data_IF_011133948009
#
_entry.id   IF_011133948009
#
_cell.length_a   1.000
_cell.length_b   1.000
_cell.length_c   1.000
_cell.angle_alpha   90.00
_cell.angle_beta   90.00
_cell.angle_gamma   90.00
#
_symmetry.space_group_name_H-M   'P 1'
#
loop_
_entity.id
_entity.type
_entity.pdbx_description
1 polymer ?
#
# COMPACT_ATOMS: atom_id res chain seq x y z
N UNK A 1 27.08 -13.77 -24.06
CA UNK A 1 26.90 -11.93 -24.39
C UNK A 1 27.45 -12.10 -22.99
N UNK A 2 29.03 -11.76 -22.37
CA UNK A 2 29.48 -11.44 -21.56
C UNK A 2 29.23 -10.26 -20.77
N UNK A 3 28.68 -10.47 -19.66
CA UNK A 3 28.36 -9.11 -18.56
C UNK A 3 29.31 -8.25 -18.27
N UNK A 4 29.03 -6.91 -18.46
CA UNK A 4 30.15 -6.02 -17.94
C UNK A 4 30.63 -5.72 -16.75
N UNK A 5 31.44 -6.08 -15.48
CA UNK A 5 31.68 -6.24 -14.19
C UNK A 5 31.04 -5.04 -13.06
N UNK A 6 30.71 -3.94 -13.70
CA UNK A 6 29.44 -3.01 -12.87
C UNK A 6 28.13 -4.09 -12.57
N UNK A 7 27.90 -4.25 -13.97
CA UNK A 7 26.06 -4.53 -13.83
C UNK A 7 26.07 -6.10 -12.82
N UNK A 8 27.39 -6.39 -12.34
CA UNK A 8 27.50 -7.97 -11.07
C UNK A 8 27.12 -7.41 -9.44
N UNK A 9 27.94 -6.25 -9.58
CA UNK A 9 28.22 -5.83 -8.38
C UNK A 9 27.09 -4.95 -7.72
N UNK A 10 26.58 -4.09 -8.54
CA UNK A 10 25.08 -3.26 -8.49
C UNK A 10 24.12 -4.76 -8.30
N UNK A 11 24.03 -5.67 -9.08
CA UNK A 11 22.83 -6.69 -8.80
C UNK A 11 22.73 -6.92 -7.46
N UNK A 12 24.19 -7.58 -7.16
CA UNK A 12 24.14 -7.95 -5.61
C UNK A 12 23.65 -6.66 -4.29
N UNK A 13 23.50 -5.83 -4.50
CA UNK A 13 23.29 -4.51 -3.40
C UNK A 13 21.90 -4.98 -3.60
N UNK A 14 20.53 -4.78 -4.76
CA UNK A 14 19.23 -4.51 -4.51
C UNK A 14 19.15 -5.95 -4.07
N UNK A 15 19.39 -6.99 -4.49
CA UNK A 15 19.04 -8.63 -3.85
C UNK A 15 19.40 -8.73 -2.00
N UNK A 16 21.04 -7.86 -1.24
CA UNK A 16 20.76 -7.75 -0.09
C UNK A 16 19.99 -6.72 0.46
N UNK A 17 19.56 -5.87 -0.09
CA UNK A 17 18.66 -4.66 0.00
C UNK A 17 17.26 -5.18 -0.15
N UNK A 18 16.79 -5.55 -0.73
CA UNK A 18 15.36 -6.42 -0.91
C UNK A 18 15.29 -7.90 0.61
N UNK A 19 16.58 -8.57 0.43
CA UNK A 19 16.13 -9.41 1.81
C UNK A 19 16.31 -9.13 3.11
N UNK A 20 17.09 -7.83 3.02
CA UNK A 20 17.35 -7.18 4.27
C UNK A 20 15.63 -6.01 4.61
N UNK A 21 15.08 -5.62 3.44
CA UNK A 21 14.02 -5.22 3.94
C UNK A 21 12.91 -6.07 4.37
N UNK A 22 12.35 -7.68 3.58
CA UNK A 22 11.91 -8.16 3.95
C UNK A 22 12.01 -8.80 5.26
N UNK A 23 13.05 -9.23 6.35
CA UNK A 23 13.62 -9.82 7.36
C UNK A 23 13.35 -8.46 8.30
N UNK A 24 13.65 -7.27 7.84
CA UNK A 24 12.50 -6.24 8.59
C UNK A 24 11.53 -6.14 8.84
N UNK A 25 10.60 -6.64 7.33
CA UNK A 25 9.15 -5.83 7.91
C UNK A 25 8.75 -7.57 8.14
N UNK A 26 9.47 -8.85 8.73
CA UNK A 26 8.93 -10.07 9.13
C UNK A 26 9.08 -9.94 10.78
N UNK A 27 9.90 -8.83 11.52
CA UNK A 27 9.88 -8.62 12.66
C UNK A 27 9.61 -7.69 13.49
N UNK A 28 10.51 -6.38 12.59
CA UNK A 28 9.88 -4.51 13.06
C UNK A 28 8.66 -4.08 13.42
N UNK A 29 7.67 -4.19 12.05
CA UNK A 29 6.93 -3.67 12.33
C UNK A 29 5.78 -3.89 13.65
N UNK A 30 5.73 -5.17 13.79
CA UNK A 30 5.11 -6.26 15.25
C UNK A 30 5.36 -6.02 16.43
N UNK A 31 6.57 -5.48 16.73
CA UNK A 31 7.42 -4.96 17.76
C UNK A 31 6.39 -4.26 18.91
N UNK A 32 6.26 -4.60 20.12
CA UNK A 32 5.34 -4.40 21.03
C UNK A 32 6.23 -3.05 21.93
N UNK A 33 5.21 -2.23 21.88
CA UNK A 33 5.38 -1.02 22.67
C UNK A 33 4.70 -0.98 24.02
N UNK A 34 4.82 -0.28 25.19
CA UNK A 34 3.90 -0.70 26.28
C UNK A 34 2.57 0.33 26.43
N UNK A 35 2.13 0.67 25.49
CA UNK A 35 1.47 2.05 25.07
C UNK A 35 0.26 1.31 23.89
N UNK A 36 1.08 0.50 23.43
CA UNK A 36 -0.12 -0.16 22.11
C UNK A 36 0.22 -1.66 22.39
N UNK A 37 -1.29 -1.95 21.85
CA UNK A 37 -2.01 -3.34 21.81
C UNK A 37 -0.88 -4.11 21.17
N UNK A 38 -0.42 -5.84 22.01
CA UNK A 38 -0.24 -6.55 21.19
C UNK A 38 -0.82 -6.88 19.63
N UNK A 39 -0.22 -7.46 18.14
CA UNK A 39 -0.61 -7.87 16.94
C UNK A 39 -0.76 -6.65 16.24
N UNK A 40 -0.69 -4.97 16.68
CA UNK A 40 -0.92 -4.03 15.81
C UNK A 40 0.55 -3.73 14.91
N UNK A 41 0.13 -3.59 14.10
CA UNK A 41 1.28 -3.35 12.52
C UNK A 41 1.29 -1.77 12.66
N UNK A 42 2.94 -1.58 13.19
CA UNK A 42 3.83 -0.13 13.31
C UNK A 42 3.52 0.48 11.76
N UNK A 43 2.28 1.87 11.97
CA UNK A 43 2.56 2.35 10.91
C UNK A 43 4.30 3.10 10.77
N UNK A 44 4.86 3.54 11.66
CA UNK A 44 6.28 4.11 11.39
C UNK A 44 6.83 3.93 12.94
N UNK A 45 8.42 3.60 12.65
CA UNK A 45 9.03 3.40 14.04
C UNK A 45 9.89 4.55 14.25
N UNK A 46 9.98 4.78 15.17
CA UNK A 46 11.18 5.54 15.51
C UNK A 46 12.35 4.92 15.70
N UNK A 47 13.41 5.95 16.41
CA UNK A 47 14.71 5.70 16.07
C UNK A 47 15.32 4.82 17.34
N UNK A 48 14.54 4.58 18.19
CA UNK A 48 14.71 3.63 19.32
C UNK A 48 13.73 2.04 18.40
N UNK A 49 13.74 2.13 17.47
CA UNK A 49 13.01 0.75 16.72
C UNK A 49 11.64 0.85 17.07
N UNK A 50 10.95 1.47 18.36
CA UNK A 50 9.77 1.41 18.77
C UNK A 50 8.67 2.18 17.81
N UNK A 51 7.85 1.27 17.87
CA UNK A 51 6.10 1.95 17.04
C UNK A 51 5.65 3.26 17.32
N UNK A 52 5.76 4.46 17.07
CA UNK A 52 5.07 5.42 16.70
C UNK A 52 3.68 5.41 17.28
N UNK A 53 3.14 4.46 16.70
CA UNK A 53 1.52 4.30 16.28
C UNK A 53 1.42 2.78 15.84
N UNK A 54 0.01 2.69 15.54
CA UNK A 54 -0.32 1.36 15.08
C UNK A 54 -1.62 1.85 13.75
N UNK A 55 -1.35 1.47 12.81
CA UNK A 55 -2.32 1.57 11.54
C UNK A 55 -2.89 0.73 11.08
N UNK A 56 -4.44 0.47 11.18
CA UNK A 56 -5.42 -0.56 10.58
C UNK A 56 -4.81 -0.64 8.85
N UNK A 57 -4.82 0.72 8.25
CA UNK A 57 -4.68 0.83 6.89
C UNK A 57 -3.04 -0.67 6.45
N UNK A 58 -1.97 0.25 7.23
CA UNK A 58 -0.87 -0.73 7.28
C UNK A 58 -0.70 -2.15 7.46
N UNK A 59 -1.37 -2.15 8.16
CA UNK A 59 -1.99 -3.74 8.82
C UNK A 59 -2.30 -4.65 7.49
N UNK A 60 -3.35 -4.14 6.80
CA UNK A 60 -3.64 -4.83 5.47
C UNK A 60 -3.01 -4.58 4.50
N UNK A 61 -1.93 -3.84 4.64
CA UNK A 61 -1.00 -3.61 3.76
C UNK A 61 0.37 -5.31 4.20
N UNK A 62 0.52 -4.77 5.26
CA UNK A 62 1.44 -5.85 6.01
C UNK A 62 1.23 -7.36 5.87
N UNK A 63 -0.50 -7.63 6.15
CA UNK A 63 -1.05 -8.85 5.61
C UNK A 63 -0.68 -9.14 3.82
N UNK A 64 -1.46 -8.49 3.47
CA UNK A 64 -1.19 -8.74 1.47
C UNK A 64 0.32 -9.46 1.97
N UNK A 65 1.30 -8.31 1.94
CA UNK A 65 2.69 -8.59 1.93
C UNK A 65 3.26 -9.95 2.87
N UNK A 66 2.54 -10.25 3.79
CA UNK A 66 3.34 -11.79 4.61
C UNK A 66 2.68 -12.83 3.21
N UNK A 67 1.33 -12.58 3.36
CA UNK A 67 0.75 -13.28 2.65
C UNK A 67 1.45 -14.35 1.31
N UNK A 68 1.87 -12.81 0.24
CA UNK A 68 2.98 -12.89 -0.73
C UNK A 68 4.36 -13.53 -0.30
N UNK A 69 5.11 -13.33 0.90
CA UNK A 69 6.59 -13.33 0.65
C UNK A 69 7.19 -13.96 1.69
N UNK A 70 5.99 -13.92 3.03
CA UNK A 70 6.66 -14.39 4.56
C UNK A 70 5.30 -15.17 4.98
N UNK A 71 4.64 -15.94 4.68
CA UNK A 71 3.42 -16.60 5.16
C UNK A 71 4.07 -17.15 6.84
N UNK A 72 3.24 -16.54 7.71
CA UNK A 72 3.38 -17.37 9.04
C UNK A 72 2.14 -17.06 9.51
N UNK A 73 1.94 -17.54 9.67
CA UNK A 73 -0.03 -17.93 10.64
C UNK A 73 0.10 -17.64 11.50
N UNK A 74 0.66 -17.86 12.59
CA UNK A 74 0.72 -17.34 14.02
C UNK A 74 1.29 -15.88 13.90
N UNK A 75 1.68 -15.15 13.08
CA UNK A 75 2.21 -13.83 13.31
C UNK A 75 0.58 -12.74 12.65
N UNK A 76 0.61 -13.74 11.51
CA UNK A 76 -1.10 -13.09 10.40
C UNK A 76 -2.37 -13.41 11.52
N UNK A 77 -2.09 -14.11 11.93
CA UNK A 77 -3.21 -14.56 13.10
C UNK A 77 -3.46 -13.77 14.32
N UNK A 78 -2.00 -13.04 14.57
CA UNK A 78 -2.20 -12.23 15.97
C UNK A 78 -2.91 -10.20 15.42
N UNK A 79 -1.97 -10.29 14.44
CA UNK A 79 -2.54 -9.28 13.05
C UNK A 79 -3.88 -8.95 13.03
N UNK A 80 -4.74 -10.18 12.80
CA UNK A 80 -6.03 -9.97 12.21
C UNK A 80 -7.19 -10.06 13.68
N UNK A 81 -6.79 -10.48 14.56
CA UNK A 81 -6.67 -10.91 16.24
C UNK A 81 -7.01 -9.31 16.78
N UNK A 82 -5.98 -8.63 16.66
CA UNK A 82 -5.56 -7.18 16.61
C UNK A 82 -6.87 -6.47 15.90
N UNK A 83 -6.87 -6.70 14.35
CA UNK A 83 -8.05 -5.62 13.66
C UNK A 83 -9.57 -6.04 14.41
N UNK A 84 -9.91 -7.67 14.54
CA UNK A 84 -11.11 -7.94 15.53
C UNK A 84 -11.03 -6.94 16.76
N UNK A 85 -10.24 -6.71 17.16
CA UNK A 85 -10.13 -6.13 18.37
C UNK A 85 -11.00 -4.42 18.31
N UNK A 86 -9.90 -3.92 17.61
CA UNK A 86 -10.42 -2.55 17.07
C UNK A 86 -11.53 -2.00 16.02
N UNK A 87 -11.90 -2.94 15.64
CA UNK A 87 -13.55 -3.34 14.98
C UNK A 87 -14.71 -3.46 15.67
N UNK A 88 -14.38 -4.36 16.89
CA UNK A 88 -15.70 -5.27 17.46
C UNK A 88 -16.31 -4.02 18.55
N UNK A 89 -16.36 -2.78 18.34
CA UNK A 89 -16.93 -1.91 19.52
C UNK A 89 -17.96 -1.09 18.28
N UNK A 90 -19.00 -0.34 19.09
CA UNK A 90 -19.96 0.10 18.37
C UNK A 90 -19.13 1.57 17.68
N UNK A 91 -18.92 1.90 18.11
CA UNK A 91 -17.31 3.20 17.34
C UNK A 91 -16.35 2.64 16.01
N UNK A 92 -15.99 3.02 14.93
CA UNK A 92 -14.49 2.92 14.32
C UNK A 92 -13.37 2.55 15.22
N UNK A 93 -12.43 1.98 14.55
CA UNK A 93 -11.14 1.96 14.84
C UNK A 93 -10.57 3.46 14.53
N UNK A 94 -9.56 3.90 15.52
CA UNK A 94 -8.62 5.11 15.15
C UNK A 94 -8.08 4.41 14.02
N UNK A 95 -7.74 5.78 13.28
CA UNK A 95 -6.98 5.47 12.11
C UNK A 95 -5.30 5.34 12.32
N UNK A 96 -4.88 6.14 13.42
CA UNK A 96 -3.84 5.82 14.17
C UNK A 96 -3.80 5.46 15.35
N UNK A 97 -3.63 4.63 16.20
CA UNK A 97 -4.01 3.88 17.63
C UNK A 97 -2.85 4.10 18.50
N UNK A 98 -2.91 4.83 19.30
CA UNK A 98 -1.77 5.49 20.29
C UNK A 98 -1.33 6.98 20.27
N UNK A 99 -1.88 7.35 19.29
CA UNK A 99 -1.82 8.91 19.34
C UNK A 99 -3.10 9.65 19.50
N UNK A 100 -3.20 10.37 19.91
CA UNK A 100 -4.43 10.82 20.73
C UNK A 100 -5.02 12.13 20.51
N UNK A 101 -4.31 12.68 19.08
CA UNK A 101 -4.51 13.97 18.74
C UNK A 101 -4.27 14.54 17.06
N UNK A 102 -4.28 13.23 16.54
CA UNK A 102 -4.37 12.88 14.73
C UNK A 102 -5.96 13.70 14.43
N UNK A 103 -5.62 14.72 13.45
CA UNK A 103 -6.99 14.57 12.78
C UNK A 103 -7.62 13.78 12.34
N UNK A 104 -7.22 12.38 11.86
CA UNK A 104 -7.35 11.61 11.18
C UNK A 104 -8.11 10.66 11.84
N UNK A 105 -8.06 10.44 13.14
CA UNK A 105 -8.69 9.37 14.54
C UNK A 105 -10.08 10.55 14.73
N UNK A 106 -10.60 11.73 14.01
CA UNK A 106 -12.04 12.04 13.84
C UNK A 106 -12.85 11.65 12.60
N UNK A 107 -12.23 10.48 11.64
CA UNK A 107 -12.85 9.90 10.66
C UNK A 107 -12.67 8.25 10.37
N UNK A 108 -13.36 7.91 9.44
CA UNK A 108 -13.46 6.48 9.04
C UNK A 108 -13.26 7.11 7.16
N UNK A 109 -11.87 6.08 6.61
CA UNK A 109 -11.19 6.67 5.32
C UNK A 109 -11.71 4.92 4.55
N UNK A 110 -12.41 5.17 3.62
CA UNK A 110 -13.13 4.24 2.50
C UNK A 110 -11.90 3.74 1.85
N UNK A 111 -10.43 4.24 1.62
CA UNK A 111 -9.28 3.71 0.89
C UNK A 111 -8.40 3.13 2.27
N UNK A 112 -8.63 3.01 3.92
CA UNK A 112 -8.09 2.38 4.51
C UNK A 112 -8.59 1.40 4.94
N UNK A 113 -10.82 1.24 4.94
CA UNK A 113 -11.25 0.13 5.28
C UNK A 113 -11.12 -1.07 4.04
N UNK A 114 -10.83 -0.72 2.60
CA UNK A 114 -10.59 -1.45 1.27
C UNK A 114 -8.91 -2.11 1.65
N UNK A 115 -8.31 -1.29 2.08
CA UNK A 115 -6.48 -2.19 2.12
C UNK A 115 -7.19 -3.17 3.21
N UNK A 116 -7.40 -2.63 4.36
CA UNK A 116 -7.77 -3.62 5.30
C UNK A 116 -8.31 -5.03 4.61
N UNK A 117 -9.71 -4.85 3.87
CA UNK A 117 -10.31 -5.94 3.47
C UNK A 117 -9.87 -6.56 2.58
N UNK A 118 -8.68 -5.94 2.18
CA UNK A 118 -7.80 -6.98 1.25
C UNK A 118 -7.00 -7.64 1.71
N UNK A 119 -6.23 -7.49 2.65
CA UNK A 119 -5.15 -7.60 3.71
C UNK A 119 -5.85 -8.94 4.22
N UNK A 120 -6.90 -8.61 5.07
CA UNK A 120 -7.86 -9.99 5.13
C UNK A 120 -8.32 -11.19 4.44
N UNK A 121 -8.39 -11.18 3.06
CA UNK A 121 -8.72 -11.50 1.86
C UNK A 121 -7.27 -12.19 1.61
N UNK A 122 -6.25 -11.92 1.48
CA UNK A 122 -5.12 -12.57 1.32
C UNK A 122 -4.43 -13.47 2.36
N UNK A 123 -4.79 -12.75 3.55
CA UNK A 123 -4.34 -13.45 4.53
C UNK A 123 -5.35 -14.73 5.35
N UNK A 124 -6.75 -14.93 4.64
CA UNK A 124 -7.50 -15.83 4.81
C UNK A 124 -6.91 -17.22 4.62
N UNK A 125 -6.39 -17.38 3.47
CA UNK A 125 -6.01 -18.90 3.23
C UNK A 125 -4.68 -19.74 4.21
N UNK A 126 -4.17 -18.83 5.53
CA UNK A 126 -3.37 -18.67 5.88
C UNK A 126 -3.96 -18.78 7.73
N UNK A 127 -4.48 -18.05 8.07
CA UNK A 127 -5.39 -18.27 9.32
C UNK A 127 -6.97 -18.55 9.38
N UNK A 128 -7.61 -18.86 8.34
CA UNK A 128 -9.08 -19.61 8.16
C UNK A 128 -9.77 -18.13 8.07
N UNK A 129 -10.92 -18.63 7.24
CA UNK A 129 -12.03 -17.74 6.87
C UNK A 129 -12.90 -16.87 7.56
N UNK A 130 -13.08 -17.88 8.52
CA UNK A 130 -14.46 -17.48 9.88
C UNK A 130 -13.59 -16.42 10.54
N UNK A 131 -12.37 -16.01 10.41
CA UNK A 131 -11.91 -14.80 11.89
C UNK A 131 -11.83 -13.76 10.76
N UNK A 132 -11.51 -14.02 9.64
CA UNK A 132 -11.10 -12.77 8.64
C UNK A 132 -12.61 -12.28 8.26
N UNK A 133 -13.26 -12.97 7.81
CA UNK A 133 -14.60 -12.66 7.60
C UNK A 133 -15.50 -12.08 8.66
N UNK A 134 -15.46 -12.35 9.70
CA UNK A 134 -16.13 -11.69 10.76
C UNK A 134 -15.68 -9.79 10.90
N UNK A 135 -13.94 -9.93 10.70
CA UNK A 135 -13.84 -8.61 10.62
C UNK A 135 -13.70 -7.92 9.43
N UNK A 136 -14.10 -8.62 8.75
CA UNK A 136 -14.78 -7.83 6.60
C UNK A 136 -16.16 -7.41 7.14
N UNK A 137 -17.09 -8.43 7.68
CA UNK A 137 -18.54 -7.75 7.92
C UNK A 137 -18.43 -6.73 9.06
N UNK A 138 -17.82 -6.01 9.48
CA UNK A 138 -17.51 -5.07 10.26
C UNK A 138 -17.51 -4.37 9.47
N UNK A 139 -16.03 -4.13 8.84
CA UNK A 139 -15.60 -3.19 7.91
C UNK A 139 -16.30 -2.76 6.71
N UNK A 140 -17.36 -3.94 6.03
CA UNK A 140 -18.59 -3.56 5.12
C UNK A 140 -19.52 -2.98 5.51
N UNK A 141 -20.09 -2.62 6.66
CA UNK A 141 -21.05 -2.13 7.75
C UNK A 141 -20.58 -0.52 7.62
N UNK A 142 -19.18 -0.18 7.86
CA UNK A 142 -18.78 1.39 7.56
C UNK A 142 -18.59 1.42 6.38
N UNK A 143 -18.13 0.59 5.30
CA UNK A 143 -17.98 1.03 3.58
C UNK A 143 -19.61 1.37 3.78
N UNK A 144 -20.51 0.44 3.71
CA UNK A 144 -21.85 0.62 3.80
C UNK A 144 -22.73 2.24 3.55
N UNK A 145 -22.11 2.91 4.42
CA UNK A 145 -22.29 4.14 5.27
C UNK A 145 -21.49 5.11 4.70
N UNK A 146 -20.75 4.68 3.75
CA UNK A 146 -19.67 5.64 2.41
C UNK A 146 -20.76 5.77 1.26
N UNK A 147 -21.42 5.13 0.81
CA UNK A 147 -21.97 5.01 -0.44
C UNK A 147 -23.13 6.26 -0.33
N UNK A 148 -22.24 7.02 -1.50
CA UNK A 148 -23.09 8.34 -1.47
C UNK A 148 -24.41 8.19 -2.23
N UNK A 149 -25.32 9.52 -2.25
CA UNK A 149 -26.47 9.26 -3.06
C UNK A 149 -26.11 9.44 -4.54
N UNK A 150 -25.04 9.61 -4.82
CA UNK A 150 -24.80 9.13 -6.30
C UNK A 150 -24.18 8.14 -6.76
N UNK A 151 -24.27 6.77 -5.68
CA UNK A 151 -24.34 5.70 -6.11
C UNK A 151 -22.39 5.27 -5.84
N UNK A 152 -21.77 6.47 -5.69
CA UNK A 152 -20.76 6.31 -5.35
C UNK A 152 -19.94 6.54 -4.45
N UNK A 153 -18.73 6.00 -4.02
CA UNK A 153 -17.78 5.71 -2.67
C UNK A 153 -17.43 7.30 -2.41
N UNK A 154 -17.46 7.41 -1.28
CA UNK A 154 -17.41 8.88 -0.57
C UNK A 154 -15.69 8.76 0.28
N UNK A 155 -15.18 9.26 -0.11
CA UNK A 155 -13.43 9.46 0.39
C UNK A 155 -13.28 8.80 1.86
N UNK A 156 -14.43 9.77 2.92
CA UNK A 156 -14.26 9.58 4.22
C UNK A 156 -16.17 9.68 4.88
N UNK A 157 -15.94 9.47 6.12
CA UNK A 157 -17.20 9.46 6.90
C UNK A 157 -16.68 10.12 8.13
N UNK A 158 -17.15 11.57 8.74
CA UNK A 158 -16.73 12.25 9.70
C UNK A 158 -17.59 11.77 11.22
N UNK A 159 -16.60 11.34 11.80
CA UNK A 159 -17.41 10.74 13.64
C UNK A 159 -17.84 12.12 14.36
N UNK A 160 -17.04 13.30 14.10
CA UNK A 160 -17.17 14.79 14.76
C UNK A 160 -17.75 15.82 13.99
N UNK A 161 -18.03 17.06 14.80
CA UNK A 161 -18.37 17.81 13.75
C UNK A 161 -16.45 18.51 13.28
N UNK A 162 -15.93 18.04 12.84
CA UNK A 162 -14.45 18.63 13.10
C UNK A 162 -14.07 18.96 11.54
N UNK A 163 -13.86 20.06 10.92
CA UNK A 163 -13.19 20.32 9.67
C UNK A 163 -11.59 19.89 9.31
N UNK A 164 -11.88 18.62 8.25
CA UNK A 164 -10.61 18.29 7.72
C UNK A 164 -10.24 19.15 7.01
N UNK A 165 -8.56 18.52 7.21
CA UNK A 165 -7.68 19.31 6.01
C UNK A 165 -7.91 18.71 4.94
N UNK A 166 -8.31 20.26 3.80
CA UNK A 166 -8.06 19.89 2.33
C UNK A 166 -7.05 19.62 1.55
N UNK A 167 -6.96 18.14 1.30
CA UNK A 167 -6.10 16.95 1.08
C UNK A 167 -6.22 16.52 -0.18
N UNK A 168 -5.82 15.60 -1.11
CA UNK A 168 -6.54 14.65 -2.14
C UNK A 168 -7.01 13.48 -1.27
N UNK A 169 -6.39 12.95 -0.34
CA UNK A 169 -7.32 12.40 0.58
C UNK A 169 -8.69 12.24 1.15
N UNK A 170 -8.81 13.23 1.43
CA UNK A 170 -10.18 14.06 1.72
C UNK A 170 -11.28 14.11 1.12
N UNK A 171 -10.52 14.76 -0.68
CA UNK A 171 -11.71 14.64 -1.84
C UNK A 171 -11.85 13.79 -2.27
N UNK A 172 -12.86 13.54 -2.95
CA UNK A 172 -12.93 12.46 -3.98
C UNK A 172 -12.28 12.90 -5.21
N UNK A 173 -12.05 11.69 -5.65
CA UNK A 173 -10.86 11.80 -6.94
C UNK A 173 -10.19 9.96 -7.16
N UNK A 174 -9.31 10.31 -8.65
CA UNK A 174 -8.95 9.31 -9.02
C UNK A 174 -8.12 7.91 -8.37
N UNK A 175 -7.66 8.35 -7.26
CA UNK A 175 -6.80 7.63 -6.35
C UNK A 175 -7.57 6.80 -5.54
N UNK A 176 -9.14 6.55 -5.58
CA UNK A 176 -10.09 5.94 -5.54
C UNK A 176 -10.58 4.52 -6.00
N UNK A 177 -9.95 4.67 -7.41
CA UNK A 177 -10.38 3.50 -7.62
C UNK A 177 -9.12 2.12 -7.80
N UNK A 178 -7.63 2.77 -6.84
CA UNK A 178 -7.49 1.53 -5.43
C UNK A 178 -8.21 0.97 -4.96
N UNK A 179 -8.95 2.20 -4.43
CA UNK A 179 -9.83 1.76 -2.91
C UNK A 179 -11.23 0.70 -3.27
N UNK A 180 -11.58 0.77 -4.88
CA UNK A 180 -12.83 0.20 -5.53
C UNK A 180 -12.00 -1.38 -5.99
N UNK A 181 -10.66 -1.37 -6.59
CA UNK A 181 -10.01 -2.28 -6.84
C UNK A 181 -9.73 -3.52 -5.93
N UNK A 182 -9.75 -2.78 -4.81
CA UNK A 182 -9.68 -3.57 -3.47
C UNK A 182 -10.61 -4.11 -2.71
N UNK A 183 -11.88 -3.66 -3.46
CA UNK A 183 -12.99 -4.43 -2.77
C UNK A 183 -13.62 -5.03 -3.57
N UNK A 184 -13.15 -4.90 -5.06
CA UNK A 184 -13.78 -5.81 -6.21
C UNK A 184 -12.97 -7.04 -5.95
N UNK A 185 -11.44 -7.08 -5.48
CA UNK A 185 -10.57 -8.51 -5.27
C UNK A 185 -11.26 -9.36 -3.89
N UNK A 186 -12.01 -8.84 -3.31
CA UNK A 186 -12.56 -9.23 -1.85
C UNK A 186 -13.39 -10.97 -2.38
N UNK A 187 -13.22 -11.42 -1.72
CA UNK A 187 -13.98 -12.64 -1.49
C UNK A 187 -15.29 -12.46 -1.80
N UNK A 188 -16.21 -13.48 -2.60
CA UNK A 188 -17.65 -13.59 -2.32
C UNK A 188 -18.46 -13.53 -1.40
N UNK A 189 -19.39 -12.81 -0.72
CA UNK A 189 -20.02 -12.86 0.40
C UNK A 189 -19.48 -12.00 1.31
N UNK A 190 -18.67 -11.35 1.02
CA UNK A 190 -17.58 -10.21 2.26
C UNK A 190 -17.90 -8.68 2.34
N UNK A 191 -18.08 -8.58 0.77
CA UNK A 191 -18.37 -7.21 0.30
C UNK A 191 -19.93 -6.78 -0.07
N UNK A 192 -20.90 -6.59 0.21
CA UNK A 192 -22.62 -6.27 -0.07
C UNK A 192 -22.38 -5.94 -1.29
N UNK A 193 -23.75 -6.88 -2.43
CA UNK A 193 -23.66 -6.15 -3.53
C UNK A 193 -23.59 -4.40 -4.25
N UNK A 194 -24.00 -3.79 -3.20
CA UNK A 194 -24.57 -2.30 -3.20
C UNK A 194 -23.11 -1.65 -3.02
N UNK A 195 -22.23 -2.07 -2.45
CA UNK A 195 -20.66 -1.45 -1.97
C UNK A 195 -20.12 -1.97 -3.30
N UNK A 196 -20.00 -2.86 -3.94
CA UNK A 196 -19.34 -3.76 -5.08
C UNK A 196 -19.52 -2.92 -6.59
N UNK A 197 -21.14 -2.78 -6.73
CA UNK A 197 -21.87 -1.27 -7.14
C UNK A 197 -21.46 0.35 -7.04
N UNK A 198 -21.09 0.88 -5.97
CA UNK A 198 -20.41 1.78 -5.58
C UNK A 198 -19.06 1.98 -6.17
N UNK A 199 -18.35 0.72 -5.88
CA UNK A 199 -16.87 0.69 -5.97
C UNK A 199 -16.92 0.12 -8.02
N UNK A 200 -17.97 0.13 -8.62
CA UNK A 200 -17.61 0.47 -10.01
C UNK A 200 -17.94 1.29 -10.44
N UNK A 201 -18.76 2.25 -10.21
CA UNK A 201 -19.20 3.18 -10.71
C UNK A 201 -17.84 4.74 -9.97
N UNK A 202 -17.54 4.01 -9.10
CA UNK A 202 -16.48 5.18 -8.91
C UNK A 202 -15.37 5.19 -9.83
N UNK A 203 -14.70 3.87 -10.13
CA UNK A 203 -14.21 3.30 -11.38
C UNK A 203 -14.35 4.10 -12.52
N UNK A 204 -15.53 4.03 -12.74
CA UNK A 204 -16.38 4.50 -14.15
C UNK A 204 -16.08 6.01 -14.11
N UNK A 205 -16.51 6.53 -13.28
CA UNK A 205 -16.08 7.94 -12.89
C UNK A 205 -15.06 8.59 -12.80
N UNK A 206 -13.60 7.94 -12.58
CA UNK A 206 -12.70 8.27 -12.66
C UNK A 206 -11.46 7.76 -13.54
N UNK A 207 -11.74 6.53 -13.95
CA UNK A 207 -10.87 5.85 -15.22
C UNK A 207 -9.98 6.93 -16.62
N UNK A 208 -11.04 7.80 -16.56
CA UNK A 208 -10.71 8.75 -17.78
C UNK A 208 -9.84 10.11 -17.21
N UNK A 209 -9.48 9.80 -15.93
CA UNK A 209 -9.43 11.65 -15.37
C UNK A 209 -8.40 10.75 -14.22
N UNK A 210 -7.43 10.10 -14.86
CA UNK A 210 -6.25 9.98 -13.79
C UNK A 210 -5.11 11.02 -14.16
N UNK A 211 -5.06 11.85 -15.25
CA UNK A 211 -4.36 12.63 -15.51
C UNK A 211 -4.69 14.00 -14.45
N UNK A 212 -5.74 14.17 -14.24
CA UNK A 212 -6.24 15.37 -13.51
C UNK A 212 -5.69 15.55 -11.93
N UNK A 213 -5.47 14.32 -11.59
CA UNK A 213 -4.49 13.66 -10.15
C UNK A 213 -3.22 14.68 -10.49
N UNK A 214 -3.23 15.21 -9.06
CA UNK A 214 -2.00 16.46 -9.38
C UNK A 214 -1.10 15.86 -8.62
N UNK A 215 -1.36 15.07 -7.23
CA UNK A 215 -0.18 14.67 -6.82
C UNK A 215 -0.08 13.43 -6.90
N UNK A 216 1.12 13.40 -7.44
CA UNK A 216 2.09 12.03 -7.65
C UNK A 216 1.64 10.49 -6.96
N UNK A 217 1.53 10.62 -5.65
CA UNK A 217 1.24 9.55 -4.34
C UNK A 217 -0.23 8.88 -5.12
N UNK A 218 -1.66 9.77 -4.71
CA UNK A 218 -2.84 9.80 -5.66
C UNK A 218 -2.50 9.07 -6.88
N UNK A 219 -2.13 9.79 -7.51
CA UNK A 219 -2.48 9.54 -9.25
C UNK A 219 -1.49 7.82 -9.55
N UNK A 220 -0.37 7.79 -8.88
CA UNK A 220 -0.27 6.29 -8.56
C UNK A 220 -0.83 5.40 -8.81
N UNK A 221 -1.66 5.32 -6.89
CA UNK A 221 -2.82 4.59 -6.74
C UNK A 221 -3.45 4.70 -7.81
N UNK A 222 -4.02 5.50 -8.22
CA UNK A 222 -5.27 4.98 -9.41
C UNK A 222 -4.71 4.36 -10.62
N UNK A 223 -3.04 4.35 -11.08
CA UNK A 223 -2.38 3.49 -11.77
C UNK A 223 -2.64 2.44 -11.42
N UNK A 224 -2.28 1.95 -10.18
CA UNK A 224 -1.93 0.40 -9.68
C UNK A 224 -3.86 -0.01 -9.71
N UNK A 225 -4.51 0.70 -9.06
CA UNK A 225 -5.72 0.25 -9.25
C UNK A 225 -6.25 -0.44 -10.95
N UNK A 226 -6.38 0.55 -11.59
CA UNK A 226 -6.39 0.18 -13.09
C UNK A 226 -5.78 -0.76 -13.63
N UNK A 227 -4.48 -0.59 -13.24
CA UNK A 227 -3.41 -2.08 -13.90
C UNK A 227 -4.28 -3.23 -13.10
N UNK A 228 -4.86 -3.23 -12.02
CA UNK A 228 -5.61 -4.45 -10.95
C UNK A 228 -6.21 -4.98 -11.81
N UNK A 229 -7.51 -4.03 -12.29
CA UNK A 229 -9.20 -4.62 -12.60
C UNK A 229 -9.36 -3.68 -14.01
N UNK A 230 -8.88 -3.38 -14.89
CA UNK A 230 -8.54 -3.30 -16.37
C UNK A 230 -7.20 -3.05 -16.56
N UNK A 231 -6.11 -4.33 -17.01
CA UNK A 231 -5.17 -4.27 -17.34
C UNK A 231 -4.93 -3.91 -18.94
N UNK A 232 -6.42 -4.09 -19.65
CA UNK A 232 -5.80 -4.18 -21.25
C UNK A 232 -6.02 -2.15 -21.56
N UNK A 233 -6.37 -1.93 -20.31
CA UNK A 233 -7.05 0.32 -20.31
C UNK A 233 -5.14 0.53 -19.95
N UNK A 234 -4.40 0.04 -19.33
CA UNK A 234 -3.17 0.86 -18.84
C UNK A 234 -2.35 1.14 -19.73
N UNK A 235 -2.24 0.46 -20.97
CA UNK A 235 -1.87 1.00 -22.32
C UNK A 235 -2.08 2.43 -22.39
N UNK A 236 -3.32 2.87 -21.96
CA UNK A 236 -3.93 4.41 -22.78
C UNK A 236 -3.93 5.43 -21.61
N UNK A 237 -3.51 4.70 -20.26
CA UNK A 237 -3.44 6.10 -18.75
C UNK A 237 -2.09 6.57 -19.13
N UNK A 238 -1.52 6.59 -20.33
CA UNK A 238 -0.02 7.70 -20.12
C UNK A 238 1.19 7.00 -19.09
N UNK A 239 1.14 5.98 -18.81
CA UNK A 239 2.31 5.21 -18.59
C UNK A 239 3.23 5.45 -19.58
N UNK A 240 2.88 5.94 -20.60
CA UNK A 240 3.81 6.57 -21.62
C UNK A 240 4.24 7.83 -21.20
N UNK A 241 3.50 8.61 -20.61
CA UNK A 241 3.82 10.19 -20.07
C UNK A 241 4.54 10.24 -18.90
N UNK A 242 4.21 8.94 -17.84
CA UNK A 242 5.07 9.27 -16.82
C UNK A 242 6.17 8.46 -16.84
N UNK A 243 6.29 7.54 -17.72
CA UNK A 243 7.70 6.80 -18.33
C UNK A 243 8.97 8.17 -18.78
N UNK A 244 8.78 9.21 -18.98
CA UNK A 244 9.33 10.15 -19.53
C UNK A 244 9.64 11.24 -18.46
N UNK A 245 8.99 10.85 -17.21
CA UNK A 245 9.37 11.71 -16.17
C UNK A 245 10.71 10.98 -15.29
N UNK A 246 12.03 11.83 -15.35
CA UNK A 246 13.05 11.21 -14.28
C UNK A 246 12.53 10.98 -12.92
N UNK A 247 12.97 10.42 -12.02
CA UNK A 247 12.89 10.10 -10.59
C UNK A 247 12.71 11.51 -9.64
N UNK A 248 13.35 12.51 -10.11
CA UNK A 248 13.30 14.31 -9.57
C UNK A 248 12.41 14.48 -9.90
N UNK A 249 11.67 13.94 -10.75
CA UNK A 249 10.79 14.95 -11.75
C UNK A 249 9.12 14.19 -10.74
N UNK A 250 9.15 12.86 -10.40
CA UNK A 250 8.19 11.86 -9.96
C UNK A 250 8.17 12.01 -8.26
N UNK A 251 7.41 12.93 -7.52
CA UNK A 251 7.58 12.80 -6.21
C UNK A 251 8.24 13.35 -5.33
N UNK A 252 9.04 14.55 -6.12
CA UNK A 252 10.10 15.30 -5.66
C UNK A 252 9.13 16.74 -5.34
N UNK A 253 9.40 16.87 -3.93
CA UNK A 253 8.97 18.43 -3.43
C UNK A 253 10.32 18.80 -2.52
N UNK A 254 10.38 19.90 -3.14
CA UNK A 254 11.78 21.13 -2.40
C UNK A 254 13.23 19.98 -2.73
N UNK A 255 13.30 19.27 -3.79
CA UNK A 255 14.61 18.14 -4.31
C UNK A 255 14.95 16.81 -3.20
N UNK A 256 13.78 16.41 -2.71
CA UNK A 256 13.29 15.67 -2.25
C UNK A 256 12.73 14.72 -2.47
N UNK A 257 12.96 13.36 -2.56
CA UNK A 257 12.04 12.18 -2.94
C UNK A 257 11.67 11.34 -2.11
N UNK A 258 10.12 11.30 -2.52
CA UNK A 258 9.70 10.04 -1.11
C UNK A 258 9.70 8.41 -1.88
N UNK A 259 10.25 7.66 -0.63
CA UNK A 259 10.25 6.40 -1.23
C UNK A 259 9.14 5.56 -1.16
N UNK A 260 7.75 5.93 -0.95
CA UNK A 260 6.91 5.32 -1.16
C UNK A 260 6.28 5.75 -2.57
N UNK A 261 6.59 7.12 -3.32
CA UNK A 261 6.33 6.98 -4.66
C UNK A 261 7.37 6.30 -5.75
N UNK A 262 8.09 6.85 -5.20
CA UNK A 262 9.21 5.79 -6.18
C UNK A 262 9.15 4.33 -6.21
N UNK A 263 9.20 3.63 -5.16
CA UNK A 263 8.49 2.63 -5.06
C UNK A 263 7.22 1.99 -5.54
N UNK A 264 6.32 2.77 -5.44
CA UNK A 264 5.02 2.36 -7.09
C UNK A 264 5.32 2.91 -8.16
N UNK A 265 6.42 3.87 -8.46
CA UNK A 265 7.02 3.71 -10.01
C UNK A 265 7.27 2.57 -10.22
N UNK A 266 8.32 2.51 -9.60
CA UNK A 266 9.14 0.99 -10.33
C UNK A 266 7.82 -0.13 -10.07
N UNK A 267 6.97 -0.02 -9.37
CA UNK A 267 6.27 -1.21 -9.81
C UNK A 267 5.42 -1.57 -10.79
N UNK A 268 4.82 -0.16 -11.35
CA UNK A 268 4.10 0.06 -12.08
C UNK A 268 4.56 -0.26 -13.61
N UNK A 269 6.37 0.24 -13.58
CA UNK A 269 7.29 0.33 -14.69
C UNK A 269 7.80 -1.37 -15.04
N UNK A 270 7.51 -2.11 -13.91
CA UNK A 270 7.81 -3.44 -14.04
C UNK A 270 6.53 -3.95 -14.55
N UNK A 271 5.20 -3.80 -14.66
CA UNK A 271 4.56 -4.24 -14.89
C UNK A 271 4.21 -3.67 -16.11
N UNK A 272 5.25 -3.15 -16.78
CA UNK A 272 4.93 -2.56 -18.30
C UNK A 272 6.43 -3.25 -19.16
N UNK A 273 5.79 -4.40 -20.26
CA UNK A 273 6.72 -4.70 -21.30
C UNK A 273 7.51 -3.70 -21.89
N UNK A 274 7.28 -2.76 -22.18
CA UNK A 274 7.61 -1.51 -23.10
C UNK A 274 9.01 -0.63 -22.55
N UNK A 275 8.71 -0.81 -20.66
CA UNK A 275 9.81 0.24 -19.97
C UNK A 275 11.39 0.24 -20.25
N UNK A 276 11.23 1.24 -20.40
CA UNK A 276 12.91 1.28 -20.64
C UNK A 276 13.94 0.48 -19.37
N UNK A 277 15.14 0.14 -19.47
CA UNK A 277 15.83 -0.89 -18.29
C UNK A 277 16.63 -0.05 -17.56
N UNK A 278 16.80 1.25 -18.20
CA UNK A 278 17.55 2.71 -17.69
C UNK A 278 16.91 3.51 -16.83
N UNK A 279 15.59 3.34 -17.49
CA UNK A 279 14.30 4.31 -16.33
C UNK A 279 14.48 3.47 -15.40
N UNK A 280 14.42 2.37 -14.87
CA UNK A 280 13.52 1.22 -13.96
C UNK A 280 15.26 1.02 -13.28
N UNK A 281 16.17 1.14 -13.57
CA UNK A 281 17.20 1.33 -12.86
C UNK A 281 17.64 2.60 -12.05
N UNK A 282 17.08 3.77 -12.68
CA UNK A 282 16.76 4.93 -11.92
C UNK A 282 16.04 4.96 -10.86
N UNK A 283 15.00 4.66 -10.94
CA UNK A 283 13.80 4.21 -9.78
C UNK A 283 14.34 3.28 -8.71
N UNK A 284 14.91 2.04 -9.29
CA UNK A 284 15.48 1.39 -8.26
C UNK A 284 16.92 1.77 -7.63
N UNK A 285 17.57 2.37 -7.62
CA UNK A 285 18.47 3.26 -7.29
C UNK A 285 18.45 4.30 -6.29
N UNK A 286 17.47 5.07 -6.66
CA UNK A 286 16.32 5.92 -5.85
C UNK A 286 15.84 5.34 -4.63
N UNK A 287 14.98 4.16 -5.01
CA UNK A 287 14.62 3.62 -3.64
C UNK A 287 15.80 2.88 -2.73
N UNK A 288 16.66 2.30 -3.53
CA UNK A 288 17.61 1.59 -2.67
C UNK A 288 18.66 2.86 -2.00
N UNK A 289 18.14 4.38 -2.11
CA UNK A 289 18.78 4.85 -1.34
C UNK A 289 18.17 5.39 -0.22
N UNK A 290 17.11 4.88 0.00
CA UNK A 290 16.09 5.28 1.37
C UNK A 290 16.16 3.87 2.27
N UNK A 291 16.89 2.71 1.52
CA UNK A 291 17.09 1.92 2.63
C UNK A 291 17.98 1.32 3.73
N UNK A 292 18.25 1.72 4.95
CA UNK A 292 18.85 1.42 5.67
C UNK A 292 19.96 0.24 5.63
N UNK A 293 20.93 -0.10 6.42
CA UNK A 293 22.11 -1.50 6.62
C UNK A 293 20.87 -2.10 7.43
N UNK A 294 19.85 -2.15 7.91
CA UNK A 294 19.15 -3.34 8.33
C UNK A 294 18.20 -3.52 8.02
N UNK A 295 17.87 -2.38 6.75
CA UNK A 295 17.12 -3.03 5.87
C UNK A 295 15.20 -2.36 6.64
N UNK A 296 15.43 -1.16 7.25
CA UNK A 296 14.70 -0.47 7.24
C UNK A 296 14.18 0.68 6.28
N UNK A 297 12.77 1.15 6.12
CA UNK A 297 12.86 2.36 4.96
C UNK A 297 12.67 3.59 5.23
N UNK A 298 13.10 4.81 4.92
CA UNK A 298 12.91 5.66 5.33
C UNK A 298 11.91 6.36 4.42
N UNK A 299 11.12 7.52 4.94
CA UNK A 299 9.99 7.78 3.93
C UNK A 299 10.68 9.01 3.38
N UNK A 300 11.80 10.33 3.28
CA UNK A 300 12.86 10.49 2.99
C UNK A 300 14.08 10.24 3.12
N UNK A 301 14.90 10.31 2.43
CA UNK A 301 16.42 10.34 2.92
C UNK A 301 16.98 10.17 4.11
N UNK A 302 16.86 11.45 4.47
CA UNK A 302 17.38 12.27 5.37
C UNK A 302 16.51 12.15 7.03
N UNK A 303 15.11 11.18 7.04
CA UNK A 303 14.42 10.56 7.95
C UNK A 303 15.27 9.82 9.08
N UNK A 304 15.50 10.10 9.85
CA UNK A 304 15.68 8.88 11.21
C UNK A 304 15.09 7.78 11.56
N UNK A 305 13.41 7.98 11.02
CA UNK A 305 12.41 7.08 11.77
C UNK A 305 12.30 6.03 10.36
N UNK A 306 11.37 4.67 10.59
CA UNK A 306 10.94 3.83 10.01
C UNK A 306 9.26 3.64 9.33
N UNK A 307 9.58 3.87 8.19
CA UNK A 307 8.06 4.00 7.30
C UNK A 307 7.71 2.39 6.78
N UNK A 308 6.85 1.69 7.37
CA UNK A 308 6.45 0.31 7.32
C UNK A 308 5.73 0.15 5.71
N UNK A 309 4.53 1.07 5.20
CA UNK A 309 4.39 1.50 3.89
C UNK A 309 5.20 1.48 2.69
N UNK A 310 6.63 2.38 3.14
CA UNK A 310 7.48 2.54 2.50
C UNK A 310 7.96 1.29 2.13
N UNK A 311 8.80 0.58 3.12
CA UNK A 311 9.03 -0.80 2.99
C UNK A 311 8.47 -1.53 2.46
N UNK A 312 6.93 -1.85 2.83
CA UNK A 312 6.29 -3.06 1.46
C UNK A 312 6.23 -2.87 0.26
N UNK A 313 6.36 -1.34 0.11
CA UNK A 313 6.14 -0.90 -1.45
C UNK A 313 7.64 -1.49 -1.63
N UNK A 314 8.77 -0.47 -1.13
CA UNK A 314 10.22 -1.13 -1.77
C UNK A 314 10.57 -2.58 -1.82
N UNK A 315 9.84 -3.12 -0.99
CA UNK A 315 10.40 -4.76 -0.68
C UNK A 315 9.79 -5.45 -2.26
N UNK A 316 8.57 -4.68 -2.84
CA UNK A 316 8.05 -5.49 -3.74
C UNK A 316 8.33 -5.43 -4.70
N UNK A 317 8.82 -3.72 -5.31
CA UNK A 317 9.22 -3.26 -6.34
C UNK A 317 10.80 -3.64 -6.64
N UNK A 318 11.60 -3.85 -5.59
CA UNK A 318 12.77 -4.29 -5.66
C UNK A 318 12.76 -5.78 -6.11
N UNK A 319 11.96 -6.45 -5.24
CA UNK A 319 11.66 -8.53 -6.08
C UNK A 319 11.37 -8.24 -7.25
N UNK A 320 10.19 -7.54 -8.10
CA UNK A 320 9.84 -7.54 -9.15
C UNK A 320 10.98 -7.06 -10.11
N UNK A 321 11.93 -6.24 -9.90
CA UNK A 321 12.56 -5.48 -10.71
C UNK A 321 14.06 -6.34 -11.18
N UNK A 322 14.10 -7.30 -9.93
CA UNK A 322 15.08 -7.97 -9.67
C UNK A 322 14.76 -9.03 -11.08
N UNK A 323 13.32 -9.82 -10.29
CA UNK A 323 13.02 -10.97 -11.08
C UNK A 323 13.25 -10.72 -12.49
N UNK A 324 12.51 -9.33 -12.90
CA UNK A 324 12.79 -9.13 -14.84
C UNK A 324 14.40 -9.35 -15.10
N UNK A 325 15.40 -9.05 -14.53
CA UNK A 325 16.74 -9.14 -14.70
C UNK A 325 17.48 -10.16 -14.57
N UNK A 326 16.47 -11.55 -13.76
CA UNK A 326 16.65 -12.96 -14.31
C UNK A 326 17.97 -12.90 -13.09
N UNK A 327 17.66 -12.40 -11.83
CA UNK A 327 18.80 -12.28 -11.06
C UNK A 327 18.25 -12.92 -9.28
N UNK A 328 17.01 -13.40 -9.36
CA UNK A 328 16.55 -14.14 -8.25
C UNK A 328 15.57 -13.43 -7.38
N UNK A 329 14.79 -12.69 -8.19
CA UNK A 329 13.69 -11.88 -7.80
C UNK A 329 12.42 -13.62 -7.46
N UNK A 330 11.66 -13.05 -6.78
CA UNK A 330 11.11 -14.22 -5.73
C UNK A 330 9.56 -14.22 -6.72
N UNK A 331 9.01 -13.23 -7.34
CA UNK A 331 8.03 -13.28 -7.55
C UNK A 331 8.03 -12.51 -9.12
N UNK A 332 6.99 -12.82 -9.94
CA UNK A 332 7.06 -12.64 -11.46
C UNK A 332 6.15 -11.16 -11.16
N UNK A 333 6.34 -9.73 -11.85
CA UNK A 333 5.29 -9.05 -11.82
C UNK A 333 4.10 -9.20 -12.05
N UNK A 334 2.81 -9.19 -11.11
CA UNK A 334 1.37 -9.48 -11.88
C UNK A 334 0.59 -8.41 -10.98
N UNK A 335 -0.06 -7.35 -11.92
CA UNK A 335 -0.94 -6.63 -11.51
C UNK A 335 -2.18 -7.40 -10.27
N UNK A 336 -2.59 -7.73 -10.03
CA UNK A 336 -3.35 -8.99 -9.14
C UNK A 336 -2.55 -8.85 -7.72
N UNK A 337 -1.29 -8.79 -7.64
CA UNK A 337 -0.65 -8.94 -6.50
C UNK A 337 0.15 -7.56 -6.13
N UNK A 338 -0.37 -6.56 -7.13
CA UNK A 338 0.12 -5.31 -6.58
C UNK A 338 -0.22 -4.83 -4.69
N UNK A 339 0.37 -4.79 -3.87
CA UNK A 339 0.05 -4.59 -2.60
C UNK A 339 -0.40 -2.65 -2.07
#
# INVERSE_FOLDING_TARGET
MTMKPYDRACRSDFLKARDRIGGWLAEAPLRHAPNLELGGVAGQLLVSGEPEFHYGEIAGYWLSWAALYAPNSNLMTAVVNWLDRQWSGPYPAATRVGVRSDWRNQGVFSFDLAIIMRGLADAAPFVGEAGCGRVAARIAGWLDRMVGADGRLNPWLVLDSVAFPDRWSTRRGPYQIKTSAALLGAPNGWVPNRILQAAEETIDAWSARVDEQLEWHARLYAMEGLARVRPDQRAKIGFDNAVGYLPEQVGSSRGRSRADIQAQALRLLCLDPCASDTICLQFADVVLAHVSLHGAVRFWPDDETANVWCAIFAHQALDWWIYQKGVGGIRKPDSRELI
#
